data_IF_153615181299
#
_entry.id   IF_153615181299
#
_cell.length_a   1.000
_cell.length_b   1.000
_cell.length_c   1.000
_cell.angle_alpha   90.00
_cell.angle_beta   90.00
_cell.angle_gamma   90.00
#
_symmetry.space_group_name_H-M   'P 1'
#
loop_
_entity.id
_entity.type
_entity.pdbx_description
1 polymer ?
#
# COMPACT_ATOMS: atom_id res chain seq x y z
N UNK A 1 -9.54 -12.18 9.61
CA UNK A 1 -10.16 -11.24 8.83
C UNK A 1 -11.59 -11.12 9.40
N UNK A 2 -11.84 -9.24 9.59
CA UNK A 2 -12.84 -8.62 10.06
C UNK A 2 -13.25 -7.93 8.56
N UNK A 3 -14.82 -7.63 8.42
CA UNK A 3 -15.27 -6.78 7.76
C UNK A 3 -16.00 -6.06 9.04
N UNK A 4 -16.06 -5.00 8.67
CA UNK A 4 -16.15 -3.40 9.25
C UNK A 4 -16.91 -2.20 8.20
N UNK A 5 -17.67 -1.01 9.01
CA UNK A 5 -18.03 -0.15 8.24
C UNK A 5 -18.59 -0.60 6.92
N UNK A 6 -19.69 -1.49 6.91
CA UNK A 6 -20.23 -1.60 5.65
C UNK A 6 -21.50 -0.58 5.82
N UNK A 7 -21.75 0.22 4.30
CA UNK A 7 -22.03 1.29 4.27
C UNK A 7 -23.02 1.04 2.53
N UNK A 8 -24.32 1.14 2.35
CA UNK A 8 -24.71 1.42 1.42
C UNK A 8 -25.10 2.93 1.28
N UNK A 9 -25.00 3.34 -0.08
CA UNK A 9 -25.32 4.66 -0.47
C UNK A 9 -26.34 4.78 -2.09
N UNK A 10 -27.38 5.21 -1.72
CA UNK A 10 -28.40 5.10 -2.79
C UNK A 10 -28.58 6.60 -2.97
N UNK A 11 -28.52 7.34 -4.67
CA UNK A 11 -28.80 8.00 -5.42
C UNK A 11 -29.11 7.85 -6.77
N UNK A 12 -29.41 9.36 -6.63
CA UNK A 12 -29.71 8.94 -8.81
C UNK A 12 -28.99 9.83 -9.67
N UNK A 13 -28.50 9.15 -10.57
CA UNK A 13 -28.04 9.98 -11.25
C UNK A 13 -28.41 11.38 -11.63
N UNK A 14 -27.31 12.19 -12.45
CA UNK A 14 -28.07 13.70 -13.15
C UNK A 14 -29.30 13.76 -14.00
N UNK A 15 -29.59 12.58 -14.75
CA UNK A 15 -30.37 12.37 -15.67
C UNK A 15 -32.14 11.79 -14.61
N UNK A 16 -32.22 12.16 -13.53
CA UNK A 16 -32.84 11.78 -13.00
C UNK A 16 -33.94 10.48 -13.01
N UNK A 17 -33.51 9.37 -13.70
CA UNK A 17 -33.51 8.04 -13.91
C UNK A 17 -32.93 6.90 -13.74
N UNK A 18 -32.03 7.16 -13.90
CA UNK A 18 -30.93 6.02 -13.81
C UNK A 18 -30.41 5.70 -11.63
N UNK A 19 -30.92 4.98 -11.25
CA UNK A 19 -30.70 4.82 -9.77
C UNK A 19 -28.66 4.40 -9.71
N UNK A 20 -28.30 4.64 -8.54
CA UNK A 20 -26.52 4.67 -8.03
C UNK A 20 -26.63 4.11 -6.92
N UNK A 21 -26.12 2.96 -6.89
CA UNK A 21 -25.66 2.10 -5.58
C UNK A 21 -23.98 2.05 -5.02
N UNK A 22 -23.97 2.60 -4.23
CA UNK A 22 -22.50 2.46 -4.00
C UNK A 22 -22.59 1.91 -2.81
N UNK A 23 -21.59 0.52 -2.73
CA UNK A 23 -21.30 -0.17 -1.69
C UNK A 23 -19.81 -0.17 -1.37
N UNK A 24 -19.87 0.44 0.14
CA UNK A 24 -18.36 0.30 0.82
C UNK A 24 -18.33 -0.72 2.14
N UNK A 25 -17.15 -1.27 2.34
CA UNK A 25 -16.96 -1.42 3.73
C UNK A 25 -15.24 -1.83 3.82
N UNK A 26 -15.25 -1.89 4.98
CA UNK A 26 -13.59 -2.23 5.45
C UNK A 26 -13.69 -3.23 5.67
N UNK A 27 -11.82 -3.99 5.16
CA UNK A 27 -11.80 -5.21 5.34
C UNK A 27 -10.46 -4.90 6.60
N UNK A 28 -10.37 -5.96 7.31
CA UNK A 28 -9.07 -5.94 8.64
C UNK A 28 -8.43 -7.26 8.39
N UNK A 29 -7.17 -7.04 8.39
CA UNK A 29 -6.55 -8.11 8.31
C UNK A 29 -6.50 -9.18 6.46
N UNK A 30 -6.91 -7.99 5.67
CA UNK A 30 -7.05 -8.66 3.96
C UNK A 30 -5.41 -8.64 3.26
N UNK A 31 -4.74 -8.68 3.87
CA UNK A 31 -3.60 -8.05 3.18
C UNK A 31 -2.79 -9.36 4.52
N UNK A 32 -1.63 -9.99 3.46
CA UNK A 32 -0.70 -10.96 4.41
C UNK A 32 0.80 -9.99 4.67
N UNK A 33 1.14 -9.77 5.52
CA UNK A 33 2.18 -8.62 6.07
C UNK A 33 3.14 -9.54 6.16
N UNK A 34 4.62 -9.27 5.23
CA UNK A 34 5.61 -9.95 4.99
C UNK A 34 6.94 -8.55 4.52
N UNK A 35 7.66 -8.91 5.93
CA UNK A 35 9.01 -7.99 5.30
C UNK A 35 8.64 -6.68 5.52
N UNK A 36 7.12 -5.66 5.54
CA UNK A 36 6.95 -4.61 5.91
C UNK A 36 5.98 -4.11 3.71
N UNK A 37 6.13 -5.55 3.03
CA UNK A 37 5.15 -5.87 1.99
C UNK A 37 4.09 -6.14 2.59
N UNK A 38 2.40 -6.06 1.88
CA UNK A 38 1.24 -6.22 1.91
C UNK A 38 0.91 -6.96 0.77
N UNK A 39 0.35 -7.98 0.74
CA UNK A 39 0.23 -8.88 0.12
C UNK A 39 -1.46 -9.50 -0.22
N UNK A 40 -2.87 -8.34 -0.88
CA UNK A 40 -3.60 -8.82 -0.67
C UNK A 40 -4.02 -9.81 -2.28
N UNK A 41 -4.09 -10.90 -1.43
CA UNK A 41 -4.73 -11.92 -2.35
C UNK A 41 -6.36 -11.97 -2.68
N UNK A 42 -6.70 -12.89 -3.58
CA UNK A 42 -8.31 -13.33 -4.40
C UNK A 42 -9.28 -12.48 -3.42
N UNK A 43 -9.69 -11.33 -3.05
CA UNK A 43 -10.66 -11.24 -1.71
C UNK A 43 -12.16 -11.66 -2.38
N UNK A 44 -12.36 -11.88 -3.50
CA UNK A 44 -13.39 -12.72 -4.20
C UNK A 44 -13.72 -14.06 -4.41
N UNK A 45 -14.39 -14.62 -4.97
CA UNK A 45 -14.73 -15.98 -5.09
C UNK A 45 -13.87 -16.20 -6.19
N UNK A 46 -13.08 -17.05 -6.83
CA UNK A 46 -12.69 -17.36 -8.09
C UNK A 46 -13.39 -17.16 -9.01
N UNK A 47 -12.57 -16.63 -10.23
CA UNK A 47 -14.03 -16.50 -11.51
C UNK A 47 -14.82 -15.40 -11.03
N UNK A 48 -14.64 -14.49 -10.43
CA UNK A 48 -15.21 -13.14 -10.21
C UNK A 48 -15.01 -12.52 -11.13
N UNK A 49 -16.46 -12.04 -11.93
CA UNK A 49 -16.45 -11.08 -13.02
C UNK A 49 -17.18 -10.01 -11.99
N UNK A 50 -16.79 -8.33 -12.60
CA UNK A 50 -17.52 -7.52 -11.82
C UNK A 50 -17.49 -6.83 -12.96
N UNK A 51 -19.50 -6.08 -13.38
CA UNK A 51 -19.95 -5.75 -13.73
C UNK A 51 -19.58 -4.28 -14.05
N UNK A 52 -18.94 -3.60 -12.65
CA UNK A 52 -18.99 -2.87 -12.48
C UNK A 52 -16.85 -2.12 -12.29
N UNK A 53 -16.88 -1.23 -12.36
CA UNK A 53 -15.28 -0.56 -11.82
C UNK A 53 -15.19 -1.21 -10.16
N UNK A 54 -13.68 -1.80 -10.17
CA UNK A 54 -13.22 -2.29 -9.00
C UNK A 54 -11.71 -1.34 -8.60
N UNK A 55 -11.67 -0.97 -7.52
CA UNK A 55 -10.85 0.17 -7.01
C UNK A 55 -10.12 -1.04 -5.67
N UNK A 56 -9.37 -0.99 -5.68
CA UNK A 56 -8.29 -1.06 -4.43
C UNK A 56 -7.29 -0.10 -4.04
N UNK A 57 -7.54 0.16 -2.84
CA UNK A 57 -6.69 1.20 -2.17
C UNK A 57 -5.96 0.57 -0.66
N UNK A 58 -4.64 1.45 -1.39
CA UNK A 58 -3.21 0.65 -0.21
C UNK A 58 -3.41 1.86 0.82
N UNK A 59 -2.84 1.63 2.06
CA UNK A 59 -2.91 2.12 3.18
C UNK A 59 -2.51 3.55 3.04
N UNK A 60 -2.11 4.64 3.52
CA UNK A 60 -1.35 5.71 3.59
C UNK A 60 0.20 5.39 3.99
N UNK A 61 0.73 5.76 3.06
CA UNK A 61 2.65 5.90 3.03
C UNK A 61 2.81 4.45 2.23
N UNK A 62 2.32 3.81 1.43
CA UNK A 62 2.59 2.87 0.80
C UNK A 62 2.05 3.14 -0.63
N UNK A 63 2.45 2.19 -1.72
CA UNK A 63 2.41 2.73 -2.86
C UNK A 63 2.31 1.23 -3.42
N UNK A 64 1.50 0.97 -4.30
CA UNK A 64 1.39 -0.26 -5.24
C UNK A 64 2.64 -0.68 -5.93
N UNK A 65 3.21 -2.08 -5.69
CA UNK A 65 4.69 -2.54 -6.43
C UNK A 65 4.11 -3.13 -7.30
N UNK A 66 3.40 -3.89 -7.22
CA UNK A 66 2.82 -4.91 -8.44
C UNK A 66 1.31 -5.20 -7.90
N UNK A 67 0.50 -5.77 -9.27
CA UNK A 67 -1.04 -6.27 -9.35
C UNK A 67 -1.04 -7.23 -10.79
N UNK A 68 -1.95 -8.32 -10.09
CA UNK A 68 -2.15 -8.85 -11.02
C UNK A 68 -3.51 -9.45 -10.75
N UNK A 69 -4.87 -9.11 -12.10
CA UNK A 69 -4.31 -8.60 -13.03
C UNK A 69 -3.68 -7.37 -13.63
N UNK A 70 -3.28 -6.99 -14.36
CA UNK A 70 -2.81 -5.64 -14.78
C UNK A 70 -3.85 -4.48 -14.44
N UNK A 71 -3.93 -3.30 -13.62
CA UNK A 71 -4.91 -2.17 -13.46
C UNK A 71 -4.95 -1.43 -14.62
N UNK A 72 -6.11 -0.51 -14.98
CA UNK A 72 -6.40 0.03 -15.64
C UNK A 72 -5.83 1.12 -15.80
N UNK A 73 -5.70 1.31 -14.45
CA UNK A 73 -4.92 2.77 -13.52
C UNK A 73 -4.09 3.01 -12.47
N UNK A 74 -3.40 3.69 -12.25
CA UNK A 74 -2.80 3.84 -10.73
C UNK A 74 -2.71 5.46 -10.59
N UNK A 75 -3.14 5.86 -9.89
CA UNK A 75 -3.58 7.17 -9.19
C UNK A 75 -3.75 7.41 -7.74
N UNK A 76 -3.10 8.42 -6.99
CA UNK A 76 -3.19 8.35 -5.96
C UNK A 76 -3.15 7.54 -4.50
N UNK A 77 -2.27 6.06 -5.21
CA UNK A 77 -2.56 5.39 -4.36
C UNK A 77 -3.28 4.04 -4.08
N UNK A 78 -4.03 4.19 -5.44
CA UNK A 78 -5.21 3.73 -5.72
C UNK A 78 -4.80 2.97 -6.77
N UNK A 79 -5.65 1.31 -7.19
CA UNK A 79 -4.80 0.70 -8.41
C UNK A 79 -7.03 0.65 -8.78
N UNK A 80 -7.16 0.77 -10.15
CA UNK A 80 -8.81 0.56 -10.16
C UNK A 80 -8.85 -0.36 -12.02
N UNK A 81 -9.32 -1.34 -12.00
CA UNK A 81 -9.51 -2.25 -12.75
C UNK A 81 -11.08 -1.68 -13.59
N UNK A 82 -11.47 -1.55 -14.64
CA UNK A 82 -12.77 -1.49 -15.75
C UNK A 82 -13.73 -2.64 -15.19
N UNK A 83 -14.63 -1.66 -15.74
CA UNK A 83 -15.80 -2.85 -15.64
C UNK A 83 -16.17 -3.71 -17.04
N UNK A 84 -16.02 -4.73 -16.20
CA UNK A 84 -15.93 -6.43 -17.04
C UNK A 84 -14.65 -7.06 -16.96
N UNK A 85 -13.59 -6.49 -16.24
CA UNK A 85 -12.40 -7.00 -15.97
C UNK A 85 -12.89 -8.52 -15.00
N UNK A 86 -12.33 -9.59 -15.55
CA UNK A 86 -11.44 -10.87 -14.95
C UNK A 86 -10.97 -10.71 -14.07
N UNK A 87 -11.42 -11.24 -12.69
CA UNK A 87 -10.40 -10.52 -11.61
C UNK A 87 -9.53 -12.48 -11.03
N UNK A 88 -9.82 -13.25 -12.08
CA UNK A 88 -9.39 -14.52 -11.46
C UNK A 88 -7.97 -14.38 -10.79
N UNK A 89 -7.33 -15.03 -9.96
CA UNK A 89 -5.68 -14.77 -9.63
C UNK A 89 -5.48 -13.78 -9.08
N UNK A 90 -6.42 -12.90 -8.59
CA UNK A 90 -6.30 -11.61 -8.14
C UNK A 90 -4.82 -11.68 -6.74
N UNK A 91 -3.77 -10.86 -7.10
CA UNK A 91 -2.85 -10.76 -6.11
C UNK A 91 -2.26 -9.19 -6.54
N UNK A 92 -2.26 -8.28 -4.95
CA UNK A 92 -1.85 -7.34 -5.34
C UNK A 92 -1.01 -6.56 -4.23
N UNK A 93 0.38 -6.50 -4.41
CA UNK A 93 1.67 -5.74 -3.59
C UNK A 93 1.69 -4.67 -2.93
N UNK A 94 2.05 -4.43 -2.03
CA UNK A 94 2.39 -2.77 -1.70
C UNK A 94 3.43 -2.73 -0.88
N UNK A 95 4.00 -1.51 -1.31
CA UNK A 95 5.38 -1.45 -0.58
C UNK A 95 5.71 -0.28 -0.20
N UNK A 96 6.23 0.27 0.91
CA UNK A 96 6.42 1.35 1.55
C UNK A 96 6.57 2.51 0.82
N UNK A 97 5.90 3.66 1.08
CA UNK A 97 7.23 4.80 0.30
C UNK A 97 7.99 5.36 1.01
N UNK A 98 9.32 5.31 0.38
CA UNK A 98 10.66 5.65 0.92
C UNK A 98 10.65 6.50 2.13
N UNK A 99 10.12 6.31 3.00
CA UNK A 99 9.97 7.26 4.37
C UNK A 99 9.30 6.71 5.20
N UNK A 100 8.70 5.55 5.05
CA UNK A 100 7.00 4.78 5.77
C UNK A 100 8.13 3.42 6.19
N UNK A 101 8.94 3.62 7.25
CA UNK A 101 9.13 2.50 7.72
C UNK A 101 8.37 2.10 8.56
N UNK A 102 7.92 0.54 8.27
CA UNK A 102 7.00 -0.18 9.15
C UNK A 102 7.15 -0.24 10.78
N UNK A 103 6.61 0.51 11.50
CA UNK A 103 7.11 0.50 12.99
C UNK A 103 6.90 -0.90 13.87
N UNK A 104 7.65 -1.82 12.99
CA UNK A 104 7.45 -2.87 14.12
C UNK A 104 7.91 -2.95 15.29
N UNK A 105 7.06 -2.24 16.28
CA UNK A 105 7.41 -2.42 17.48
C UNK A 105 7.78 -3.63 18.06
N UNK A 106 8.85 -4.48 17.87
CA UNK A 106 9.47 -5.15 18.66
C UNK A 106 10.20 -4.54 19.69
N UNK A 107 9.67 -4.58 20.60
CA UNK A 107 10.28 -5.39 22.02
C UNK A 107 11.60 -5.50 22.82
N UNK A 108 11.10 -5.02 23.86
CA UNK A 108 12.07 -4.91 25.10
C UNK A 108 13.61 -4.37 24.91
N UNK A 109 13.61 -2.98 25.15
CA UNK A 109 15.26 -2.81 25.45
C UNK A 109 15.12 -2.52 27.40
N UNK A 110 14.42 -3.28 28.18
CA UNK A 110 14.90 -3.35 29.33
C UNK A 110 16.30 -3.74 29.86
N UNK A 111 17.44 -3.18 29.92
CA UNK A 111 18.36 -3.55 30.82
C UNK A 111 18.89 -2.43 31.91
N UNK A 112 18.66 -1.99 33.09
CA UNK A 112 18.78 -1.52 34.28
C UNK A 112 20.43 -1.73 34.23
N UNK A 113 20.85 -0.26 34.62
CA UNK A 113 21.80 -0.18 35.88
C UNK A 113 22.70 -0.42 36.34
N UNK A 114 23.97 0.24 36.31
CA UNK A 114 25.10 0.30 36.90
C UNK A 114 26.68 0.15 36.22
N UNK A 115 27.07 1.46 36.00
CA UNK A 115 28.24 1.69 35.88
C UNK A 115 29.34 1.29 36.85
N UNK A 116 29.64 0.15 36.78
CA UNK A 116 31.03 0.42 37.72
C UNK A 116 32.12 -0.49 36.80
N UNK A 117 32.95 -0.28 36.81
CA UNK A 117 34.59 -0.69 37.28
C UNK A 117 34.88 -1.70 36.01
N UNK A 118 36.31 -1.67 35.69
CA UNK A 118 37.24 -2.12 34.77
C UNK A 118 36.74 -3.56 34.72
N UNK A 119 36.90 -4.38 33.65
CA UNK A 119 37.94 -5.32 33.06
C UNK A 119 37.67 -5.76 31.41
N UNK A 120 38.95 -5.73 31.06
CA UNK A 120 39.22 -6.67 29.73
C UNK A 120 38.36 -7.47 29.18
N UNK A 121 37.53 -7.02 27.94
CA UNK A 121 36.88 -8.19 27.15
C UNK A 121 36.87 -8.18 25.63
N UNK A 122 37.60 -9.28 25.06
CA UNK A 122 37.50 -9.07 23.73
C UNK A 122 35.60 -9.26 22.92
N UNK A 123 35.34 -8.92 21.91
CA UNK A 123 34.46 -8.73 21.87
C UNK A 123 33.84 -8.26 20.16
N UNK A 124 33.63 -9.05 19.35
CA UNK A 124 33.56 -7.92 18.19
C UNK A 124 32.20 -7.79 17.48
N UNK A 125 32.29 -6.65 16.81
CA UNK A 125 31.33 -6.16 15.94
C UNK A 125 31.10 -4.58 16.01
N UNK A 126 32.37 -4.22 15.08
CA UNK A 126 32.27 -2.73 14.35
C UNK A 126 31.08 -2.75 12.98
N UNK A 127 29.90 -2.20 13.59
CA UNK A 127 28.91 -2.51 12.63
C UNK A 127 29.53 -0.80 11.38
N UNK A 128 28.89 -0.89 10.26
CA UNK A 128 29.34 -0.28 9.07
C UNK A 128 28.62 1.03 8.98
N UNK A 129 30.06 1.57 8.87
CA UNK A 129 29.47 3.36 8.51
C UNK A 129 28.86 3.49 6.84
N UNK A 130 27.93 3.59 7.05
CA UNK A 130 27.33 3.97 5.57
C UNK A 130 27.78 5.32 5.18
N UNK A 131 28.56 5.63 4.29
CA UNK A 131 28.89 6.78 3.69
C UNK A 131 27.60 7.21 2.62
N UNK A 132 27.43 8.43 3.08
CA UNK A 132 26.12 9.21 2.15
C UNK A 132 26.44 9.31 0.80
N UNK A 133 26.30 9.22 0.02
CA UNK A 133 27.04 9.72 -0.97
C UNK A 133 25.38 10.57 -2.07
N UNK A 134 25.72 12.23 -1.74
CA UNK A 134 24.87 12.94 -2.42
C UNK A 134 24.62 12.63 -4.40
N UNK A 135 23.48 12.44 -4.61
CA UNK A 135 23.23 13.01 -6.01
C UNK A 135 22.27 13.96 -6.03
N UNK A 136 22.82 15.12 -6.76
CA UNK A 136 22.17 16.35 -7.38
C UNK A 136 21.43 15.80 -8.73
N UNK A 137 19.85 15.78 -8.54
CA UNK A 137 19.43 15.88 -10.07
C UNK A 137 18.71 17.21 -10.15
N UNK A 138 19.86 18.26 -11.34
CA UNK A 138 18.55 19.70 -11.70
C UNK A 138 18.36 19.29 -13.13
N UNK A 139 16.74 19.79 -12.50
CA UNK A 139 15.55 19.44 -14.02
C UNK A 139 15.71 20.62 -14.68
N UNK A 140 15.75 20.19 -16.14
CA UNK A 140 15.00 21.40 -16.78
C UNK A 140 14.81 20.51 -18.47
N UNK A 141 13.13 20.80 -18.54
CA UNK A 141 12.97 19.88 -20.39
C UNK A 141 11.17 20.19 -19.77
N UNK A 142 10.61 20.82 -19.33
CA UNK A 142 9.25 20.73 -20.06
C UNK A 142 8.54 22.09 -20.02
N UNK A 143 8.59 23.00 -21.06
CA UNK A 143 8.08 24.29 -21.39
C UNK A 143 7.64 23.90 -22.51
N UNK A 144 6.35 23.37 -23.49
CA UNK A 144 5.15 23.65 -24.39
C UNK A 144 4.05 23.26 -24.31
N UNK A 145 2.96 24.34 -24.44
CA UNK A 145 1.92 23.72 -24.91
C UNK A 145 0.68 23.29 -24.36
N UNK A 146 0.06 24.10 -23.83
CA UNK A 146 -1.43 24.93 -23.23
C UNK A 146 -1.81 25.54 -25.01
N UNK A 147 -2.46 25.86 -25.45
CA UNK A 147 -4.11 25.45 -25.59
C UNK A 147 -4.47 25.51 -26.71
N UNK A 148 -5.55 24.66 -27.39
CA UNK A 148 -6.82 24.93 -28.28
C UNK A 148 -7.93 25.07 -27.04
#
# INVERSE_FOLDING_TARGET
MTVSAASVDLSTADDGTTGLVELSATYEGLAAVEDGRLTVAEPFASGFETDYRFTLRGPDGYRLADAAPEPAAVEDGRATWAAGSDLSGFEATFVPESGAAAENSDGTSGTDGTTGDASSGDGPGLGPVAVLAALAVATAGLVARRRT
#
